data_IF_755120136049
#
_entry.id   IF_755120136049
#
_cell.length_a   1.000
_cell.length_b   1.000
_cell.length_c   1.000
_cell.angle_alpha   90.00
_cell.angle_beta   90.00
_cell.angle_gamma   90.00
#
_symmetry.space_group_name_H-M   'P 1'
#
loop_
_entity.id
_entity.type
_entity.pdbx_description
1 polymer ?
#
# COMPACT_ATOMS: atom_id res chain seq x y z
N UNK A 1 -9.03 -9.35 -9.79
CA UNK A 1 -7.60 -10.11 -10.24
C UNK A 1 -7.10 -10.69 -9.08
N UNK A 2 -7.80 -10.21 -7.60
CA UNK A 2 -7.75 -11.24 -5.99
C UNK A 2 -8.17 -12.51 -6.08
N UNK A 3 -8.88 -13.00 -6.87
CA UNK A 3 -9.92 -14.77 -6.37
C UNK A 3 -8.73 -15.68 -6.55
N UNK A 4 -7.30 -15.68 -7.00
CA UNK A 4 -6.54 -16.73 -7.08
C UNK A 4 -5.95 -16.21 -6.20
N UNK A 5 -5.63 -15.10 -5.58
CA UNK A 5 -4.57 -14.80 -3.80
C UNK A 5 -5.93 -15.57 -3.08
N UNK A 6 -6.70 -15.03 -2.60
CA UNK A 6 -7.79 -15.95 -1.66
C UNK A 6 -7.74 -16.93 -2.17
N UNK A 7 -7.85 -17.52 -3.42
CA UNK A 7 -8.15 -19.49 -3.30
C UNK A 7 -7.12 -20.04 -2.21
N UNK A 8 -5.69 -19.61 -2.68
CA UNK A 8 -4.51 -20.21 -2.60
C UNK A 8 -4.40 -19.80 -0.94
N UNK A 9 -4.59 -18.12 -0.07
CA UNK A 9 -4.51 -18.30 0.87
C UNK A 9 -5.93 -18.92 1.89
N UNK A 10 -6.66 -19.26 1.41
CA UNK A 10 -7.93 -20.38 1.97
C UNK A 10 -7.94 -21.66 2.22
N UNK A 11 -6.63 -21.99 1.40
CA UNK A 11 -6.00 -23.54 1.54
C UNK A 11 -5.00 -23.61 2.47
N UNK A 12 -4.34 -22.97 2.55
CA UNK A 12 -3.36 -22.56 3.56
C UNK A 12 -3.66 -21.82 4.92
N UNK A 13 -5.19 -21.60 4.94
CA UNK A 13 -5.73 -21.30 6.54
C UNK A 13 -5.34 -19.70 6.41
N UNK A 14 -5.36 -19.04 5.17
CA UNK A 14 -4.37 -17.41 5.65
C UNK A 14 -5.89 -16.65 5.35
N UNK A 15 -5.44 -15.75 6.07
CA UNK A 15 -7.13 -14.56 5.96
C UNK A 15 -6.32 -13.57 4.85
N UNK A 16 -7.34 -13.32 3.91
CA UNK A 16 -7.57 -12.65 3.04
C UNK A 16 -8.66 -11.04 3.13
N UNK A 17 -8.00 -9.89 3.66
CA UNK A 17 -8.64 -8.52 3.87
C UNK A 17 -8.69 -7.60 2.88
N UNK A 18 -9.97 -6.71 1.98
CA UNK A 18 -9.58 -6.46 1.48
C UNK A 18 -9.28 -5.34 1.98
N UNK A 19 -8.79 -4.13 1.43
CA UNK A 19 -8.89 -2.81 1.70
C UNK A 19 -8.80 -1.41 0.95
N UNK A 20 -9.29 -0.27 1.28
CA UNK A 20 -9.40 0.92 0.56
C UNK A 20 -8.00 1.42 -0.22
N UNK A 21 -7.88 1.34 -1.49
CA UNK A 21 -6.58 1.75 -2.12
C UNK A 21 -6.40 3.07 -2.12
N UNK A 22 -7.49 4.09 -1.74
CA UNK A 22 -7.01 5.47 -1.77
C UNK A 22 -5.58 5.81 -0.94
N UNK A 23 -5.46 7.07 -1.25
CA UNK A 23 -4.15 7.66 -0.13
C UNK A 23 -2.89 6.77 0.08
N UNK A 24 -3.18 5.74 -0.05
CA UNK A 24 -1.96 4.30 -0.58
C UNK A 24 -0.87 5.07 -1.17
N UNK A 25 -0.71 5.64 -1.97
CA UNK A 25 0.09 6.47 -2.92
C UNK A 25 0.55 7.43 -2.79
N UNK A 26 0.01 8.21 -1.63
CA UNK A 26 0.44 9.74 -1.62
C UNK A 26 0.69 9.58 0.48
N UNK A 27 0.22 8.75 1.12
CA UNK A 27 0.60 8.70 2.12
C UNK A 27 2.32 8.04 2.93
N UNK A 28 3.00 8.96 3.64
CA UNK A 28 3.94 8.26 3.51
C UNK A 28 3.92 7.34 4.54
N UNK A 29 4.65 6.23 4.37
CA UNK A 29 4.17 4.84 5.22
C UNK A 29 5.13 4.89 6.62
N UNK A 30 5.83 6.24 6.91
CA UNK A 30 6.89 6.31 8.48
C UNK A 30 6.33 6.89 9.13
N UNK A 31 5.57 8.54 8.46
CA UNK A 31 4.64 9.50 9.50
C UNK A 31 3.06 9.41 9.34
N UNK A 32 2.56 8.77 8.27
CA UNK A 32 1.52 8.91 7.88
C UNK A 32 0.46 10.28 6.91
N UNK A 33 1.60 11.46 6.88
CA UNK A 33 1.67 12.64 6.09
C UNK A 33 1.83 12.17 4.89
N UNK A 34 0.88 13.07 3.67
CA UNK A 34 1.01 12.97 2.53
C UNK A 34 2.60 13.65 2.13
N UNK A 35 2.82 12.67 1.44
CA UNK A 35 3.91 13.18 0.33
C UNK A 35 3.97 12.84 -1.14
N UNK A 36 4.68 12.80 -2.49
CA UNK A 36 4.43 13.26 -3.52
C UNK A 36 5.66 12.33 -4.22
N UNK A 37 4.79 11.30 -4.82
CA UNK A 37 5.57 10.74 -5.87
C UNK A 37 5.94 11.20 -7.23
N UNK A 38 7.52 11.69 -7.09
CA UNK A 38 7.88 12.33 -8.01
C UNK A 38 7.90 11.61 -9.51
N UNK A 39 8.65 10.10 -9.17
CA UNK A 39 8.36 9.38 -10.43
C UNK A 39 8.01 8.12 -10.00
N UNK A 40 8.25 7.37 -11.44
CA UNK A 40 7.61 5.75 -10.01
C UNK A 40 8.31 4.88 -9.33
N UNK A 41 9.81 5.41 -9.14
CA UNK A 41 10.70 4.67 -8.27
C UNK A 41 10.87 5.64 -7.18
N UNK A 42 9.89 6.99 -7.68
CA UNK A 42 10.93 8.30 -6.10
C UNK A 42 9.57 8.91 -5.48
N UNK A 43 9.60 8.51 -4.29
CA UNK A 43 8.71 9.11 -3.50
C UNK A 43 9.13 9.60 -1.85
N UNK A 44 8.63 11.31 -1.97
CA UNK A 44 9.38 11.96 -1.40
C UNK A 44 8.25 12.30 -0.31
N UNK A 45 8.49 12.35 0.72
CA UNK A 45 7.95 13.30 1.70
C UNK A 45 8.37 14.43 2.81
N UNK A 46 8.08 15.40 2.68
CA UNK A 46 8.00 16.95 2.89
C UNK A 46 7.96 17.03 4.46
N UNK A 47 7.83 16.17 5.05
CA UNK A 47 7.12 16.14 6.65
C UNK A 47 8.68 15.39 7.52
N UNK A 48 8.77 14.40 7.00
CA UNK A 48 10.01 13.39 7.06
C UNK A 48 11.42 13.13 6.71
N UNK A 49 11.37 13.76 5.53
CA UNK A 49 12.51 13.57 4.19
C UNK A 49 12.87 12.74 3.71
N UNK A 50 11.97 11.33 3.74
CA UNK A 50 12.20 10.37 3.02
C UNK A 50 11.95 10.70 1.64
#
# INVERSE_FOLDING_TARGET
MSKMIEYKAVQQGILVVSTNEAYTSKACHVCGCEGERKTYGLFVCPHCGL
#
